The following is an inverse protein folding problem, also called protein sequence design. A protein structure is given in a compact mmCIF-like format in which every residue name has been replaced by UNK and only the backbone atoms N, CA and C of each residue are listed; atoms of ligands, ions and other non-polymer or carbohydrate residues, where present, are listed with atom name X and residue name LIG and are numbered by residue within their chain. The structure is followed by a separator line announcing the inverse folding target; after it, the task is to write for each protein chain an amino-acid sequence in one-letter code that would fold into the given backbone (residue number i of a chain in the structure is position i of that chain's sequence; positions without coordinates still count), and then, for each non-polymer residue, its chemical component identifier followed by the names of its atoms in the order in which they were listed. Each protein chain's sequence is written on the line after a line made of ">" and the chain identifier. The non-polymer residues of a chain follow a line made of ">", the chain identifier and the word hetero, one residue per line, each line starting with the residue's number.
data_IF_447186286694
#
_entry.id   IF_447186286694
#
_cell.length_a   1.000
_cell.length_b   1.000
_cell.length_c   1.000
_cell.angle_alpha   90.00
_cell.angle_beta   90.00
_cell.angle_gamma   90.00
#
_symmetry.space_group_name_H-M   'P 1'
#
loop_
_entity.id
_entity.type
_entity.pdbx_description
1 polymer ?
#
# COMPACT_ATOMS: atom_id res chain seq x y z
N UNK A 1 26.57 -28.74 8.81
CA UNK A 1 26.11 -28.74 7.69
C UNK A 1 24.86 -29.41 7.67
N UNK A 2 24.08 -27.87 7.40
CA UNK A 2 22.27 -28.25 8.01
C UNK A 2 21.89 -28.21 7.27
N UNK A 3 21.24 -29.35 7.74
CA UNK A 3 19.72 -30.47 7.11
C UNK A 3 18.96 -29.52 6.50
N UNK A 4 18.78 -29.13 5.20
CA UNK A 4 17.66 -29.14 4.24
C UNK A 4 16.94 -29.57 3.97
N UNK A 5 15.60 -29.33 4.55
CA UNK A 5 14.94 -30.48 5.30
C UNK A 5 13.64 -30.55 4.32
N UNK A 6 13.79 -31.50 3.53
CA UNK A 6 12.81 -31.99 2.27
C UNK A 6 11.23 -31.30 2.44
N UNK A 7 10.61 -30.92 3.72
CA UNK A 7 9.26 -30.65 4.39
C UNK A 7 9.59 -28.92 4.02
N UNK A 8 10.48 -28.31 4.34
CA UNK A 8 10.63 -26.60 3.38
C UNK A 8 10.73 -26.75 2.62
N UNK A 9 11.46 -27.61 1.49
CA UNK A 9 11.34 -27.29 -0.23
C UNK A 9 9.75 -27.55 -0.07
N UNK A 10 8.96 -28.45 0.19
CA UNK A 10 7.48 -28.82 -0.14
C UNK A 10 6.55 -27.54 0.67
N UNK A 11 6.69 -27.28 1.40
CA UNK A 11 5.77 -26.32 1.82
C UNK A 11 6.44 -24.76 1.09
N UNK A 12 7.76 -24.40 0.77
CA UNK A 12 7.71 -23.09 -0.15
C UNK A 12 7.17 -23.78 -2.00
N UNK A 13 7.05 -24.68 -1.98
CA UNK A 13 6.59 -25.04 -3.24
C UNK A 13 5.18 -25.31 -3.33
N UNK A 14 4.30 -25.33 -1.82
CA UNK A 14 2.98 -25.32 -1.51
C UNK A 14 2.68 -23.70 -1.67
N UNK A 15 3.21 -23.16 -0.89
CA UNK A 15 3.10 -21.50 -1.09
C UNK A 15 2.77 -21.20 -2.61
N UNK A 16 4.30 -21.34 -3.46
CA UNK A 16 3.99 -21.22 -4.69
C UNK A 16 2.90 -21.33 -5.31
N UNK A 17 2.35 -22.91 -5.06
CA UNK A 17 1.66 -23.58 -5.91
C UNK A 17 0.18 -23.62 -5.38
N UNK A 18 -0.18 -22.49 -4.29
CA UNK A 18 -1.40 -21.96 -4.13
C UNK A 18 -1.73 -20.88 -4.82
N UNK A 19 -1.24 -20.67 -5.97
CA UNK A 19 -0.86 -19.15 -6.26
C UNK A 19 -2.50 -19.09 -7.23
N UNK A 20 -2.82 -18.71 -7.78
CA UNK A 20 -4.29 -18.46 -8.49
C UNK A 20 -3.73 -18.83 -10.27
N UNK A 21 -4.67 -20.15 -10.38
CA UNK A 21 -4.69 -20.74 -11.96
C UNK A 21 -4.64 -19.47 -13.08
N UNK A 22 -3.70 -19.73 -13.41
CA UNK A 22 -3.21 -18.76 -15.05
C UNK A 22 -4.73 -18.46 -15.65
N UNK A 23 -5.38 -19.66 -15.74
CA UNK A 23 -6.36 -19.81 -16.84
C UNK A 23 -7.65 -19.03 -15.76
N UNK A 24 -7.73 -18.80 -15.01
CA UNK A 24 -8.64 -17.90 -14.46
C UNK A 24 -8.24 -16.05 -14.41
N UNK A 25 -7.50 -15.98 -14.60
CA UNK A 25 -7.20 -14.63 -14.57
C UNK A 25 -7.39 -13.77 -16.37
N UNK A 26 -8.09 -13.18 -16.15
CA UNK A 26 -8.87 -12.12 -17.12
C UNK A 26 -7.71 -11.52 -17.29
N UNK A 27 -7.13 -11.40 -18.73
CA UNK A 27 -5.86 -10.63 -19.18
C UNK A 27 -6.17 -8.78 -19.09
N UNK A 28 -7.45 -9.23 -19.62
CA UNK A 28 -8.21 -7.60 -19.97
C UNK A 28 -8.29 -6.88 -18.96
N UNK A 29 -9.06 -7.24 -18.24
CA UNK A 29 -9.77 -7.19 -16.68
C UNK A 29 -7.89 -6.83 -15.81
N UNK A 30 -6.65 -7.51 -15.94
CA UNK A 30 -5.72 -7.37 -15.50
C UNK A 30 -5.33 -5.97 -15.66
N UNK A 31 -4.98 -5.80 -16.87
CA UNK A 31 -4.79 -4.66 -17.55
C UNK A 31 -5.39 -3.37 -17.53
N UNK A 32 -6.39 -3.43 -17.01
CA UNK A 32 -6.96 -1.96 -16.90
C UNK A 32 -7.45 -1.96 -15.26
N UNK A 33 -7.15 -3.09 -14.52
CA UNK A 33 -6.58 -2.62 -13.00
C UNK A 33 -5.22 -2.24 -13.20
N UNK A 34 -4.40 -2.44 -13.90
CA UNK A 34 -3.01 -1.94 -13.95
C UNK A 34 -3.06 -0.33 -14.13
N UNK A 35 -3.73 -0.03 -15.27
CA UNK A 35 -4.27 1.12 -15.98
C UNK A 35 -5.15 2.31 -14.75
N UNK A 36 -6.32 1.90 -13.46
CA UNK A 36 -6.52 2.03 -12.95
C UNK A 36 -5.57 2.61 -11.66
N UNK A 37 -4.50 1.64 -11.74
CA UNK A 37 -3.12 1.62 -10.22
C UNK A 37 -2.18 3.20 -10.87
N UNK A 38 -2.38 3.34 -12.05
CA UNK A 38 -1.36 4.39 -12.80
C UNK A 38 -2.00 5.62 -12.42
N UNK A 39 -3.59 5.54 -12.47
CA UNK A 39 -4.49 7.05 -12.41
C UNK A 39 -4.61 6.92 -10.90
N UNK A 40 -4.76 5.79 -10.21
CA UNK A 40 -4.18 6.24 -8.49
C UNK A 40 -3.28 6.76 -8.27
N UNK A 41 -1.92 6.30 -8.68
CA UNK A 41 -1.16 7.08 -8.76
C UNK A 41 -0.59 8.29 -8.91
N UNK A 42 -1.43 8.96 -10.05
CA UNK A 42 -1.51 10.74 -10.14
C UNK A 42 -2.30 11.12 -9.38
N UNK A 43 -2.95 10.46 -9.10
CA UNK A 43 -4.11 11.16 -8.34
C UNK A 43 -3.41 11.38 -6.62
N UNK A 44 -2.56 10.61 -6.58
CA UNK A 44 -1.67 10.21 -4.65
C UNK A 44 -0.52 11.79 -4.98
N UNK A 45 0.21 11.55 -6.25
CA UNK A 45 1.08 12.65 -6.74
C UNK A 45 0.41 13.88 -6.89
N UNK A 46 -0.71 14.18 -7.53
CA UNK A 46 -1.49 15.71 -7.54
C UNK A 46 -2.29 16.15 -5.89
N UNK A 47 -2.48 15.50 -5.02
CA UNK A 47 -3.46 14.93 -3.69
C UNK A 47 -2.81 14.78 -2.26
N UNK A 48 -1.50 14.78 -2.97
CA UNK A 48 -0.16 13.91 -1.63
C UNK A 48 -0.76 14.61 -0.15
N UNK A 49 -0.62 16.04 0.08
CA UNK A 49 -0.49 16.55 0.96
C UNK A 49 -2.08 16.60 1.50
N UNK A 50 -2.88 16.54 0.87
CA UNK A 50 -4.13 16.93 1.65
C UNK A 50 -4.99 15.30 1.44
N UNK A 51 -4.77 13.84 0.87
CA UNK A 51 -4.70 12.90 1.34
C UNK A 51 -4.08 12.31 2.83
N UNK A 52 -2.44 13.13 2.81
CA UNK A 52 -1.90 12.67 4.36
C UNK A 52 -2.87 13.78 5.30
N UNK A 53 -3.73 14.76 4.95
CA UNK A 53 -3.94 15.88 6.10
C UNK A 53 -5.58 15.39 6.47
N UNK A 54 -5.87 13.71 5.37
CA UNK A 54 -7.21 13.40 6.30
C UNK A 54 -7.24 12.92 7.38
N UNK A 55 -8.51 13.14 7.79
CA UNK A 55 -9.27 12.24 9.64
C UNK A 55 -8.51 10.99 9.28
N UNK A 56 -7.79 10.45 11.10
CA UNK A 56 -7.59 9.45 10.87
C UNK A 56 -8.45 7.77 9.88
N UNK A 57 -9.61 7.74 10.33
CA UNK A 57 -10.36 6.82 9.79
C UNK A 57 -10.40 7.10 8.34
N UNK A 58 -10.77 8.08 7.89
CA UNK A 58 -11.08 8.21 6.30
C UNK A 58 -9.47 8.18 5.57
N UNK A 59 -8.63 8.45 6.19
CA UNK A 59 -7.00 7.96 5.70
C UNK A 59 -7.00 6.70 5.65
N UNK A 60 -7.37 5.75 6.99
CA UNK A 60 -6.94 4.30 7.26
C UNK A 60 -7.77 3.83 6.13
N UNK A 61 -9.35 3.99 5.80
CA UNK A 61 -9.79 3.18 5.10
C UNK A 61 -9.46 3.16 3.61
N UNK A 62 -9.15 4.68 3.28
CA UNK A 62 -8.16 5.15 1.71
C UNK A 62 -6.99 4.26 1.72
N UNK A 63 -6.69 3.71 2.68
CA UNK A 63 -4.87 3.27 3.06
C UNK A 63 -5.14 1.51 2.37
N UNK A 64 -5.95 0.70 3.43
CA UNK A 64 -6.40 -0.54 3.17
C UNK A 64 -7.31 -0.11 1.84
N UNK A 65 -8.32 -0.07 1.59
CA UNK A 65 -8.18 -0.48 -0.13
C UNK A 65 -6.64 -0.61 -0.94
N UNK A 66 -6.20 0.68 -0.59
CA UNK A 66 -5.25 0.83 -1.87
C UNK A 66 -4.24 -0.18 -1.70
N UNK A 67 -3.96 -1.07 -0.51
CA UNK A 67 -2.73 -1.83 -0.47
C UNK A 67 -3.75 -3.32 -0.52
N UNK A 68 -4.89 -3.24 -0.67
CA UNK A 68 -5.63 -4.32 -1.06
C UNK A 68 -5.08 -4.72 -2.51
N UNK A 69 -5.82 -3.65 -3.11
CA UNK A 69 -5.68 -3.69 -4.31
C UNK A 69 -4.27 -4.20 -4.74
N UNK A 70 -3.49 -3.53 -4.44
CA UNK A 70 -1.79 -3.34 -4.88
C UNK A 70 -1.34 -5.10 -4.58
N UNK A 71 -1.89 -5.59 -3.34
CA UNK A 71 -1.50 -6.93 -3.63
C UNK A 71 -2.10 -8.19 -4.55
N UNK A 72 -3.69 -7.75 -4.63
CA UNK A 72 -4.23 -8.32 -5.51
C UNK A 72 -3.59 -8.51 -7.20
N UNK A 73 -3.18 -6.94 -7.14
CA UNK A 73 -2.46 -6.80 -8.98
C UNK A 73 -1.21 -7.55 -8.68
N UNK A 74 -0.19 -7.67 -7.64
CA UNK A 74 1.35 -8.42 -7.01
C UNK A 74 0.66 -9.77 -8.04
N UNK A 75 -0.59 -10.34 -7.15
CA UNK A 75 -0.50 -11.61 -6.92
C UNK A 75 -0.72 -12.12 -8.36
N UNK A 76 -1.64 -11.38 -9.13
CA UNK A 76 -2.17 -11.97 -10.09
C UNK A 76 -0.65 -11.48 -11.30
N UNK A 77 -0.43 -10.82 -10.97
CA UNK A 77 1.11 -10.58 -11.85
C UNK A 77 2.17 -11.90 -11.69
N UNK A 78 2.26 -11.91 -10.04
CA UNK A 78 3.48 -13.23 -10.06
C UNK A 78 2.63 -14.43 -10.86
N UNK A 79 1.74 -14.75 -10.18
CA UNK A 79 0.79 -16.02 -11.50
C UNK A 79 0.85 -15.61 -13.11
N UNK A 80 0.99 -14.97 -13.43
CA UNK A 80 0.78 -14.44 -15.79
C UNK A 80 2.67 -14.73 -15.23
N UNK A 81 3.63 -13.93 -14.73
CA UNK A 81 4.86 -14.04 -14.91
C UNK A 81 5.47 -15.33 -14.92
N UNK A 82 4.89 -16.49 -13.89
CA UNK A 82 5.25 -17.88 -13.72
C UNK A 82 4.94 -18.81 -14.63
N UNK A 83 3.61 -18.32 -15.03
CA UNK A 83 2.98 -19.10 -16.72
C UNK A 83 3.24 -18.69 -17.48
N UNK A 84 4.70 -17.47 -17.47
CA UNK A 84 5.26 -17.31 -18.83
C UNK A 84 4.21 -16.25 -19.97
N UNK A 85 3.37 -16.00 -19.10
CA UNK A 85 1.66 -15.07 -19.70
C UNK A 85 2.25 -13.76 -19.89
N UNK A 86 2.60 -12.99 -19.14
CA UNK A 86 3.57 -11.37 -19.38
C UNK A 86 4.81 -11.13 -19.91
N UNK A 87 4.53 -10.67 -20.83
CA UNK A 87 5.83 -10.04 -21.59
C UNK A 87 7.06 -9.45 -20.59
N UNK A 88 7.73 -9.71 -21.49
CA UNK A 88 9.42 -8.92 -20.41
C UNK A 88 8.78 -7.61 -20.02
N UNK A 89 8.53 -6.90 -20.96
CA UNK A 89 8.20 -4.89 -20.63
C UNK A 89 6.99 -4.69 -19.76
N UNK A 90 5.89 -5.41 -19.81
CA UNK A 90 5.35 -5.54 -19.43
C UNK A 90 4.85 -5.59 -17.94
N UNK A 91 6.27 -6.98 -17.95
CA UNK A 91 6.69 -7.37 -16.54
C UNK A 91 7.37 -5.95 -15.29
N UNK A 92 7.95 -6.01 -16.66
CA UNK A 92 8.98 -4.51 -15.79
C UNK A 92 8.44 -3.41 -15.36
N UNK A 93 6.96 -3.10 -16.27
CA UNK A 93 5.77 -1.61 -16.39
C UNK A 93 5.26 -1.91 -14.83
N UNK A 94 4.90 -3.03 -14.74
CA UNK A 94 3.88 -3.56 -13.60
C UNK A 94 4.83 -3.62 -12.56
N UNK A 95 5.92 -4.27 -12.44
CA UNK A 95 7.08 -4.16 -11.46
C UNK A 95 7.31 -2.95 -10.62
N UNK A 96 7.61 -1.86 -11.87
CA UNK A 96 8.07 -0.46 -11.67
C UNK A 96 6.83 0.33 -10.90
N UNK A 97 5.92 -0.08 -11.57
CA UNK A 97 4.23 0.93 -11.35
C UNK A 97 3.88 0.32 -9.57
N UNK A 98 4.13 -1.11 -8.88
CA UNK A 98 3.84 -1.63 -7.61
C UNK A 98 4.69 -0.86 -6.80
N UNK A 99 6.47 -1.31 -7.23
CA UNK A 99 7.56 -0.36 -6.20
C UNK A 99 6.99 1.20 -6.06
N UNK A 100 7.05 1.70 -6.94
CA UNK A 100 6.54 3.51 -6.82
C UNK A 100 5.37 3.74 -5.77
N UNK A 101 4.26 2.67 -6.28
CA UNK A 101 3.03 2.88 -5.20
C UNK A 101 3.44 2.64 -3.97
N UNK A 102 4.02 1.75 -3.74
CA UNK A 102 4.18 1.16 -2.62
C UNK A 102 5.22 2.06 -2.04
N UNK A 103 6.59 2.51 -2.19
CA UNK A 103 6.87 4.04 -2.04
C UNK A 103 6.40 4.57 -1.15
N UNK A 104 5.30 5.72 -2.60
CA UNK A 104 4.72 6.99 -2.16
C UNK A 104 3.31 6.40 -0.72
N UNK A 105 2.93 5.21 -0.44
CA UNK A 105 2.02 4.60 0.41
C UNK A 105 3.08 5.41 1.76
N UNK A 106 4.22 4.77 1.78
CA UNK A 106 5.18 4.77 3.17
C UNK A 106 5.07 6.42 3.28
N UNK A 107 5.51 7.20 2.11
CA UNK A 107 5.54 8.34 2.53
C UNK A 107 4.06 9.13 3.10
N UNK A 108 3.19 9.32 2.39
CA UNK A 108 1.99 9.53 2.98
C UNK A 108 2.00 8.95 4.54
N UNK A 109 2.24 7.47 4.90
CA UNK A 109 1.91 7.46 6.14
C UNK A 109 2.64 7.75 7.31
N UNK A 110 3.89 8.56 6.92
CA UNK A 110 4.93 9.45 7.46
C UNK A 110 4.41 10.71 7.61
N UNK A 111 3.53 10.89 6.05
CA UNK A 111 3.16 12.55 6.51
C UNK A 111 2.09 12.92 7.20
N UNK A 112 0.99 11.60 7.28
CA UNK A 112 0.02 11.65 7.75
C UNK A 112 0.36 11.53 9.22
N UNK A 113 1.31 10.72 9.97
CA UNK A 113 1.78 10.97 11.30
C UNK A 113 2.14 11.93 11.80
N UNK A 114 3.29 12.63 11.07
CA UNK A 114 2.93 14.38 11.28
C UNK A 114 1.95 15.11 11.42
N UNK A 115 1.34 14.95 11.08
CA UNK A 115 -0.33 16.04 10.68
C UNK A 115 -1.15 15.42 11.83
N UNK A 116 -1.02 14.28 12.73
CA UNK A 116 -1.90 13.54 13.80
C UNK A 116 -1.17 14.24 15.01
N UNK A 117 0.02 13.81 14.96
CA UNK A 117 1.51 14.67 16.24
C UNK A 117 0.98 16.26 15.94
N UNK A 118 1.14 17.01 15.54
CA UNK A 118 0.67 18.74 14.91
C UNK A 118 -0.90 18.37 15.80
N UNK A 119 -1.36 17.48 15.55
CA UNK A 119 -2.66 17.81 16.22
C UNK A 119 -3.12 17.76 17.25
N UNK A 120 -2.49 16.72 18.03
CA UNK A 120 -2.60 16.28 19.74
C UNK A 120 -1.75 17.30 19.75
N UNK A 121 -0.58 18.01 19.58
CA UNK A 121 -0.18 19.39 20.55
C UNK A 121 -0.61 20.35 20.38
N UNK A 122 -1.69 20.51 19.40
CA UNK A 122 -2.57 21.47 19.42
C UNK A 122 -3.83 21.28 20.42
N UNK A 123 -4.22 20.19 20.70
CA UNK A 123 -5.57 20.01 21.43
C UNK A 123 -4.66 19.73 22.76
N UNK A 124 -3.20 19.46 23.09
CA UNK A 124 -2.82 19.56 24.33
C UNK A 124 -2.15 20.45 25.03
N UNK A 125 -1.76 21.78 24.08
CA UNK A 125 -1.51 22.74 24.56
C UNK A 125 -2.04 23.80 25.64
N UNK A 126 -1.09 24.64 26.02
CA UNK A 126 -1.71 24.66 27.48
C UNK A 126 -3.04 25.53 28.03
N UNK A 127 -4.20 24.09 28.26
CA UNK A 127 -4.84 25.04 28.93
C UNK A 127 -4.73 25.40 30.48
N UNK A 128 -4.79 27.17 29.55
CA UNK A 128 -5.15 28.14 31.35
C UNK A 128 -4.12 28.11 32.20
N UNK A 129 -3.17 28.43 31.88
CA UNK A 129 -2.06 28.91 32.94
C UNK A 129 -2.31 30.52 32.75
N UNK A 130 -3.45 30.93 33.50
CA UNK A 130 -4.03 31.99 33.58
C UNK A 130 -5.68 32.78 34.47
N UNK A 131 -5.29 32.11 35.49
CA UNK A 131 -6.14 32.77 36.29
C UNK A 131 -6.31 32.20 38.14
N UNK A 132 -4.93 32.25 38.62
CA UNK A 132 -4.93 32.19 40.02
C UNK A 132 -4.36 33.50 40.36
N UNK A 133 -5.37 34.34 40.43
CA UNK A 133 -5.21 35.86 40.25
C UNK A 133 -5.89 36.11 41.65
N UNK A 134 -5.13 36.23 43.02
CA UNK A 134 -5.72 36.70 43.84
C UNK A 134 -7.32 37.77 44.08
N UNK A 135 -7.98 37.49 44.98
CA UNK A 135 -8.63 38.46 45.97
C UNK A 135 -9.31 37.94 47.23
N UNK A 136 -8.85 37.94 48.24
CA UNK A 136 -9.21 38.55 48.92
C UNK A 136 -10.66 38.45 49.68
#
# INVERSE_FOLDING_TARGET
>A
MGSDSPLTARLDAQLRADGIPVDHIDRLQFFADVQALELRLAIIDDRFDRLAARPDDAYQAWRRDTVIRLRSIADRAGALDAGGALEPHRRRHVVALLTVLRRRIVQLDERHARHRDRRARRRDGPARQGRVGLLL
#
